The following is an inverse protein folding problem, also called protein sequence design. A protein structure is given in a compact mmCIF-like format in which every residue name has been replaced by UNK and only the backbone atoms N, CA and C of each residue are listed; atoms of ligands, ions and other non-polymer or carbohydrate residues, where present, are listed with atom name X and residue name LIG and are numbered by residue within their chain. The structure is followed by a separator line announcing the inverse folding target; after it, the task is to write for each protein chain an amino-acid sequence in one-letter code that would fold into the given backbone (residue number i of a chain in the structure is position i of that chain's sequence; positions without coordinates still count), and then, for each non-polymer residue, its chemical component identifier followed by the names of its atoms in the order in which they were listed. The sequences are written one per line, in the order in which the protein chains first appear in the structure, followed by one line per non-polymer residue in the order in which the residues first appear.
data_IF_151719818977
#
_entry.id   IF_151719818977
#
_cell.length_a   1.000
_cell.length_b   1.000
_cell.length_c   1.000
_cell.angle_alpha   90.00
_cell.angle_beta   90.00
_cell.angle_gamma   90.00
#
_symmetry.space_group_name_H-M   'P 1'
#
loop_
_entity.id
_entity.type
_entity.pdbx_description
1 polymer ?
#
# COMPACT_ATOMS: atom_id res chain seq x y z
N UNK A 1 1.30 -32.49 -12.30
CA UNK A 1 2.33 -31.58 -12.48
C UNK A 1 2.63 -31.05 -13.73
N UNK A 2 2.18 -31.09 -14.71
CA UNK A 2 1.84 -30.41 -16.22
C UNK A 2 0.84 -29.38 -16.28
N UNK A 3 -0.22 -30.08 -15.43
CA UNK A 3 -1.28 -28.82 -15.38
C UNK A 3 -0.87 -27.45 -14.22
N UNK A 4 -0.18 -27.97 -13.40
CA UNK A 4 0.88 -26.66 -12.33
C UNK A 4 1.41 -25.67 -12.93
N UNK A 5 2.72 -26.26 -14.07
CA UNK A 5 3.32 -25.41 -14.62
C UNK A 5 2.50 -24.61 -15.83
N UNK A 6 1.01 -25.32 -16.30
CA UNK A 6 0.43 -24.46 -17.25
C UNK A 6 -0.16 -23.63 -16.71
N UNK A 7 -0.51 -23.54 -15.58
CA UNK A 7 -1.08 -22.90 -14.56
C UNK A 7 -0.52 -21.34 -14.11
N UNK A 8 0.96 -21.76 -13.87
CA UNK A 8 2.13 -21.10 -13.72
C UNK A 8 2.26 -20.27 -14.51
N UNK A 9 2.33 -20.50 -15.90
CA UNK A 9 3.06 -19.90 -16.89
C UNK A 9 1.89 -19.18 -17.20
N UNK A 10 0.76 -20.02 -17.69
CA UNK A 10 -0.47 -19.03 -18.53
C UNK A 10 -1.02 -18.36 -17.73
N UNK A 11 -1.50 -18.56 -16.11
CA UNK A 11 -2.38 -17.62 -15.43
C UNK A 11 -1.56 -16.88 -14.53
N UNK A 12 -0.75 -17.37 -13.69
CA UNK A 12 0.15 -16.34 -12.65
C UNK A 12 0.74 -15.50 -13.30
N UNK A 13 1.75 -16.05 -13.98
CA UNK A 13 3.18 -15.50 -14.85
C UNK A 13 2.09 -13.92 -15.34
N UNK A 14 1.28 -13.97 -16.59
CA UNK A 14 0.44 -13.31 -17.02
C UNK A 14 -0.22 -12.36 -16.13
N UNK A 15 -0.60 -12.79 -15.43
CA UNK A 15 -1.34 -11.87 -14.67
C UNK A 15 -0.56 -11.12 -14.00
N UNK A 16 0.54 -11.26 -13.34
CA UNK A 16 1.91 -10.49 -12.51
C UNK A 16 2.43 -9.40 -13.88
N UNK A 17 2.68 -9.76 -14.70
CA UNK A 17 3.22 -9.20 -16.00
C UNK A 17 2.13 -8.25 -16.43
N UNK A 18 0.66 -8.29 -16.59
CA UNK A 18 -0.30 -7.29 -17.00
C UNK A 18 -0.62 -6.38 -15.68
N UNK A 19 -0.21 -6.83 -14.65
CA UNK A 19 -0.57 -5.94 -13.46
C UNK A 19 0.26 -5.47 -13.31
N UNK A 20 1.03 -5.62 -13.34
CA UNK A 20 3.13 -5.04 -12.97
C UNK A 20 3.62 -4.03 -14.04
N UNK A 21 2.40 -3.83 -15.03
CA UNK A 21 3.01 -2.94 -16.35
C UNK A 21 4.13 -3.83 -16.97
N UNK A 22 4.75 -5.06 -16.82
CA UNK A 22 5.95 -5.46 -17.70
C UNK A 22 6.46 -6.02 -16.47
N UNK A 23 6.79 -4.96 -15.29
CA UNK A 23 7.79 -4.65 -14.24
C UNK A 23 8.38 -6.08 -13.74
N UNK A 24 7.26 -7.41 -13.70
CA UNK A 24 7.39 -8.25 -12.82
C UNK A 24 6.83 -9.79 -13.53
N UNK A 25 8.13 -10.73 -13.32
CA UNK A 25 7.79 -11.48 -14.12
C UNK A 25 7.84 -12.83 -13.31
N UNK A 26 7.27 -14.15 -13.42
CA UNK A 26 7.88 -15.33 -12.65
C UNK A 26 8.10 -16.77 -13.52
N UNK A 27 9.55 -17.01 -13.47
CA UNK A 27 9.52 -18.54 -13.66
C UNK A 27 9.70 -19.17 -13.03
N UNK A 28 9.16 -20.21 -13.52
CA UNK A 28 8.75 -21.37 -12.44
C UNK A 28 9.04 -22.91 -12.58
N UNK A 29 9.67 -23.44 -11.71
CA UNK A 29 10.12 -25.05 -12.23
C UNK A 29 8.73 -25.62 -10.55
N UNK A 30 8.06 -26.52 -11.81
CA UNK A 30 7.54 -27.95 -10.50
C UNK A 30 8.54 -28.69 -10.61
N UNK A 31 8.56 -29.12 -9.54
CA UNK A 31 9.18 -31.26 -8.86
C UNK A 31 8.68 -31.95 -10.24
N UNK A 32 9.30 -32.97 -10.72
CA UNK A 32 8.98 -34.06 -11.02
C UNK A 32 8.14 -35.12 -10.22
N UNK A 33 8.68 -35.08 -9.04
CA UNK A 33 8.80 -35.81 -7.85
C UNK A 33 7.77 -35.53 -7.36
N UNK A 34 6.70 -36.65 -6.45
CA UNK A 34 6.00 -35.94 -5.25
C UNK A 34 6.80 -36.43 -3.96
N UNK A 35 6.82 -35.74 -2.99
CA UNK A 35 7.81 -36.31 -2.29
C UNK A 35 6.37 -36.60 -0.90
N UNK A 36 6.92 -37.74 -0.42
CA UNK A 36 6.03 -38.39 0.77
C UNK A 36 7.04 -37.73 2.13
N UNK A 37 6.16 -36.59 3.06
CA UNK A 37 6.67 -35.75 4.36
C UNK A 37 6.65 -37.30 5.22
N UNK A 38 7.62 -37.39 6.25
CA UNK A 38 8.08 -38.08 7.06
C UNK A 38 6.91 -38.18 8.18
N UNK A 39 5.54 -37.39 8.33
CA UNK A 39 4.36 -37.16 9.51
C UNK A 39 3.18 -37.37 8.60
N UNK A 40 2.34 -37.89 9.00
CA UNK A 40 0.80 -37.97 8.29
C UNK A 40 0.27 -36.45 8.26
N UNK A 41 -0.55 -36.60 7.44
CA UNK A 41 -1.44 -35.38 6.97
C UNK A 41 -2.37 -34.60 8.10
N UNK A 42 -2.95 -35.61 9.22
CA UNK A 42 -2.89 -35.27 10.26
C UNK A 42 -2.21 -35.36 11.67
N UNK A 43 -0.97 -35.10 11.65
CA UNK A 43 -0.27 -35.03 12.62
C UNK A 43 -0.14 -33.51 12.72
N UNK A 44 0.51 -33.06 11.28
CA UNK A 44 0.69 -31.91 10.88
C UNK A 44 -0.60 -30.94 11.20
N UNK A 45 -1.82 -30.93 10.52
CA UNK A 45 -2.78 -30.84 10.91
C UNK A 45 -3.28 -30.10 12.37
N UNK A 46 -3.40 -31.11 13.05
CA UNK A 46 -3.76 -31.42 14.47
C UNK A 46 -3.13 -30.34 15.35
N UNK A 47 -1.70 -30.68 14.92
CA UNK A 47 -0.50 -30.01 16.36
C UNK A 47 -0.24 -28.43 15.55
N UNK A 48 -1.11 -28.02 14.26
CA UNK A 48 -0.86 -26.50 13.44
C UNK A 48 0.32 -26.78 13.19
N UNK A 49 0.89 -27.47 12.79
CA UNK A 49 2.74 -27.64 12.49
C UNK A 49 2.87 -27.47 10.67
N UNK A 50 2.53 -26.67 10.39
CA UNK A 50 2.16 -26.43 9.08
C UNK A 50 3.52 -25.69 8.46
N UNK A 51 4.65 -24.83 9.47
CA UNK A 51 6.08 -24.67 9.07
C UNK A 51 6.79 -25.50 9.10
N UNK A 52 6.40 -26.31 10.15
CA UNK A 52 7.13 -27.94 10.12
C UNK A 52 7.01 -28.63 8.55
N UNK A 53 5.63 -28.58 8.10
CA UNK A 53 5.24 -28.91 6.73
C UNK A 53 6.04 -28.60 5.92
N UNK A 54 6.26 -27.33 5.95
CA UNK A 54 6.88 -26.77 4.80
C UNK A 54 8.77 -27.01 4.87
N UNK A 55 9.34 -27.27 6.25
CA UNK A 55 10.50 -27.74 6.25
C UNK A 55 10.72 -28.77 5.62
N UNK A 56 9.80 -29.88 6.14
CA UNK A 56 10.22 -31.01 5.88
C UNK A 56 10.21 -31.91 4.21
N UNK A 57 9.40 -30.74 3.23
CA UNK A 57 9.08 -30.23 1.84
C UNK A 57 10.34 -29.97 1.56
N UNK A 58 10.63 -29.24 2.15
CA UNK A 58 11.99 -28.60 1.56
C UNK A 58 13.60 -29.14 1.91
N UNK A 59 13.32 -30.25 2.81
CA UNK A 59 14.50 -30.86 3.59
C UNK A 59 14.43 -31.96 2.10
N UNK A 60 13.32 -32.95 1.83
CA UNK A 60 13.20 -33.98 0.37
C UNK A 60 13.18 -33.39 -0.73
N UNK A 61 12.61 -31.60 -0.98
CA UNK A 61 13.08 -31.22 -2.42
C UNK A 61 14.56 -30.82 -2.63
N UNK A 62 15.65 -30.72 -1.46
CA UNK A 62 16.49 -30.29 -1.52
C UNK A 62 17.65 -31.32 -2.16
N UNK A 63 17.57 -32.52 -2.45
CA UNK A 63 18.32 -34.09 -3.12
C UNK A 63 18.16 -33.73 -4.26
N UNK A 64 16.43 -32.59 -5.23
CA UNK A 64 16.53 -32.41 -6.17
C UNK A 64 16.82 -31.00 -6.63
N UNK A 65 16.54 -30.40 -6.13
CA UNK A 65 16.62 -28.46 -6.05
C UNK A 65 17.76 -28.10 -5.39
N UNK A 66 18.89 -26.84 -6.08
CA UNK A 66 19.57 -26.42 -5.46
C UNK A 66 18.51 -25.10 -4.65
N UNK A 67 17.60 -25.35 -3.12
CA UNK A 67 16.76 -24.21 -3.29
C UNK A 67 17.49 -22.44 -3.00
N UNK A 68 18.51 -22.40 -2.85
CA UNK A 68 19.03 -21.65 -2.69
C UNK A 68 18.92 -20.73 -4.30
N UNK A 69 18.52 -20.82 -5.51
CA UNK A 69 18.36 -20.71 -6.48
C UNK A 69 17.36 -20.23 -6.56
N UNK A 70 16.45 -20.74 -5.67
CA UNK A 70 14.41 -20.14 -5.81
C UNK A 70 13.99 -18.80 -4.59
N UNK A 71 13.97 -17.75 -5.23
CA UNK A 71 13.49 -16.47 -4.57
C UNK A 71 11.78 -16.97 -3.89
N UNK A 72 10.92 -17.56 -4.25
CA UNK A 72 9.76 -18.18 -3.92
C UNK A 72 9.58 -20.20 -3.80
N UNK A 73 9.30 -20.58 -2.81
CA UNK A 73 8.87 -21.86 -2.85
C UNK A 73 7.58 -22.01 -2.36
N UNK A 74 6.80 -22.37 -3.36
CA UNK A 74 5.41 -22.96 -3.25
C UNK A 74 5.54 -24.68 -2.76
N UNK A 75 5.01 -24.78 -1.77
CA UNK A 75 4.28 -26.23 -0.85
C UNK A 75 2.76 -26.68 -1.41
N UNK A 76 2.70 -27.58 -2.17
CA UNK A 76 1.11 -28.09 -2.69
C UNK A 76 0.86 -29.47 -2.02
N UNK A 77 0.20 -29.57 -0.83
CA UNK A 77 -0.52 -30.82 -0.15
C UNK A 77 -1.90 -31.11 -0.31
N UNK A 78 -2.19 -32.10 -0.38
CA UNK A 78 -3.63 -32.67 -0.02
C UNK A 78 -4.00 -31.65 0.93
N UNK A 79 -5.60 -31.95 0.77
CA UNK A 79 -6.51 -31.49 1.84
C UNK A 79 -6.60 -31.43 2.94
N UNK A 80 -5.95 -31.04 4.28
CA UNK A 80 -5.40 -31.07 5.39
C UNK A 80 -6.31 -30.93 5.96
N UNK A 81 -7.39 -29.57 6.55
CA UNK A 81 -8.06 -28.79 7.26
C UNK A 81 -9.57 -29.54 7.30
N UNK A 82 -10.11 -28.89 8.12
CA UNK A 82 -11.67 -29.49 9.15
C UNK A 82 -12.28 -30.52 8.11
N UNK A 83 -12.46 -29.98 6.82
CA UNK A 83 -13.37 -30.77 6.06
C UNK A 83 -12.67 -32.21 5.58
N UNK A 84 -11.41 -32.44 6.28
CA UNK A 84 -10.86 -33.76 5.67
C UNK A 84 -10.28 -34.69 7.20
N UNK A 85 -9.72 -33.58 7.64
CA UNK A 85 -9.28 -33.87 9.40
C UNK A 85 -9.60 -33.39 10.50
N UNK A 86 -10.36 -34.58 11.16
CA UNK A 86 -10.93 -33.83 12.33
C UNK A 86 -10.13 -33.31 13.54
N UNK A 87 -10.67 -32.31 13.81
CA UNK A 87 -9.57 -31.39 14.88
C UNK A 87 -8.53 -30.79 14.06
N UNK A 88 -8.35 -30.70 12.71
CA UNK A 88 -7.08 -29.98 12.01
C UNK A 88 -7.31 -28.50 12.36
N UNK A 89 -6.25 -27.83 13.19
CA UNK A 89 -6.17 -26.20 13.13
C UNK A 89 -6.12 -25.63 11.67
N UNK A 90 -5.59 -26.06 10.90
CA UNK A 90 -5.07 -25.93 9.67
C UNK A 90 -6.38 -25.22 8.57
N UNK A 91 -6.82 -23.83 8.76
CA UNK A 91 -8.14 -23.37 7.99
C UNK A 91 -8.32 -22.66 6.97
N UNK A 92 -6.62 -22.47 6.17
CA UNK A 92 -6.49 -21.87 5.18
C UNK A 92 -6.62 -22.83 3.88
N UNK A 93 -6.62 -22.08 2.82
CA UNK A 93 -6.49 -22.50 1.48
C UNK A 93 -5.59 -22.35 1.09
N UNK A 94 -4.64 -21.27 0.95
CA UNK A 94 -3.13 -20.37 1.15
C UNK A 94 -2.91 -19.65 2.05
N UNK A 95 -1.47 -19.77 2.41
CA UNK A 95 -0.71 -19.25 3.32
C UNK A 95 0.42 -18.63 2.81
N UNK A 96 0.81 -17.81 2.86
CA UNK A 96 2.58 -17.16 2.75
C UNK A 96 3.33 -16.33 3.84
N UNK A 97 4.70 -16.41 4.26
CA UNK A 97 5.57 -15.80 4.79
C UNK A 97 5.52 -14.37 4.32
N UNK A 98 5.16 -13.46 4.36
CA UNK A 98 4.77 -12.03 4.56
C UNK A 98 6.23 -11.65 4.22
N UNK A 99 6.64 -10.98 3.34
CA UNK A 99 8.16 -10.48 2.71
C UNK A 99 9.15 -11.78 2.78
N UNK A 100 8.51 -12.94 3.19
CA UNK A 100 9.62 -14.34 2.93
C UNK A 100 9.39 -15.13 1.40
N UNK A 101 9.97 -16.07 1.71
CA UNK A 101 9.89 -17.02 0.50
C UNK A 101 8.54 -18.12 0.23
N UNK A 102 8.32 -18.91 1.16
CA UNK A 102 7.25 -19.80 1.36
C UNK A 102 6.05 -19.34 1.21
N UNK A 103 5.17 -20.67 0.16
CA UNK A 103 3.88 -20.47 -0.05
C UNK A 103 3.39 -21.58 0.95
N UNK A 104 2.23 -22.09 0.96
CA UNK A 104 1.70 -23.30 1.21
C UNK A 104 0.10 -22.91 1.03
N UNK A 105 0.29 -23.93 0.02
CA UNK A 105 -1.21 -24.34 -0.66
C UNK A 105 -2.02 -25.58 -0.30
N UNK A 106 -3.02 -25.34 0.47
CA UNK A 106 -3.62 -26.83 0.76
C UNK A 106 -5.00 -27.34 -0.27
N UNK A 107 -4.94 -28.06 -0.71
CA UNK A 107 -5.85 -29.02 -1.54
C UNK A 107 -6.01 -28.46 -2.77
N UNK A 108 -6.11 -27.04 -3.45
CA UNK A 108 -6.51 -26.78 -4.11
C UNK A 108 -5.57 -25.76 -5.18
N UNK A 109 -5.09 -26.26 -6.36
CA UNK A 109 -3.91 -25.02 -6.96
C UNK A 109 -4.75 -24.49 -7.55
N UNK A 110 -5.58 -23.02 -7.47
CA UNK A 110 -6.20 -22.17 -8.10
C UNK A 110 -5.21 -21.01 -8.11
N UNK A 111 -4.72 -20.59 -9.76
CA UNK A 111 -3.80 -19.42 -9.70
C UNK A 111 -4.13 -17.83 -9.32
N UNK A 112 -5.44 -17.58 -8.63
CA UNK A 112 -5.94 -16.62 -7.89
C UNK A 112 -5.25 -16.85 -6.70
N UNK A 113 -5.58 -17.99 -5.48
CA UNK A 113 -4.77 -18.31 -4.73
C UNK A 113 -3.47 -18.08 -4.84
N UNK A 114 -2.49 -19.09 -5.56
CA UNK A 114 -1.51 -18.58 -5.38
C UNK A 114 -1.25 -16.86 -6.01
N UNK A 115 -1.62 -16.55 -6.58
CA UNK A 115 -1.14 -14.83 -6.91
C UNK A 115 -1.47 -14.04 -5.88
N UNK A 116 -2.41 -14.54 -4.93
CA UNK A 116 -2.46 -13.82 -3.83
C UNK A 116 -1.65 -14.03 -2.83
N UNK A 117 -0.96 -14.80 -2.52
CA UNK A 117 -0.10 -15.57 -1.63
C UNK A 117 0.86 -15.29 -1.82
N UNK A 118 1.44 -14.99 -3.48
CA UNK A 118 2.15 -14.17 -3.46
C UNK A 118 2.21 -12.60 -3.45
N UNK A 119 1.14 -12.38 -3.36
CA UNK A 119 1.27 -11.00 -2.72
C UNK A 119 1.83 -10.08 -1.62
N UNK A 120 1.24 -11.69 -0.38
CA UNK A 120 1.88 -11.86 0.59
C UNK A 120 3.61 -11.21 0.90
N UNK A 121 4.16 -12.51 0.09
CA UNK A 121 5.88 -12.48 -0.15
C UNK A 121 5.95 -11.43 -0.60
N UNK A 122 5.38 -10.89 -1.22
CA UNK A 122 6.10 -8.89 -1.69
C UNK A 122 6.02 -8.43 -0.41
N UNK A 123 5.63 -8.78 0.36
CA UNK A 123 4.67 -8.07 1.48
C UNK A 123 3.43 -6.91 1.87
N UNK A 124 2.47 -7.32 0.91
CA UNK A 124 1.31 -6.54 0.64
C UNK A 124 0.47 -7.74 2.18
N UNK A 125 -0.93 -6.85 2.65
CA UNK A 125 -1.60 -7.62 3.07
C UNK A 125 -2.65 -7.53 2.85
N UNK A 126 -4.11 -7.96 3.23
CA UNK A 126 -5.47 -8.26 2.49
C UNK A 126 -5.99 -6.96 2.55
N UNK A 127 -6.30 -6.57 1.06
CA UNK A 127 -6.94 -5.84 0.68
C UNK A 127 -8.62 -5.87 1.73
N UNK A 128 -9.41 -4.68 2.57
CA UNK A 128 -10.18 -5.10 3.64
C UNK A 128 -11.35 -3.91 2.62
N UNK A 129 -12.43 -4.63 3.33
CA UNK A 129 -13.78 -3.30 3.66
C UNK A 129 -13.89 -2.18 4.80
N UNK A 130 -14.10 -1.20 4.31
CA UNK A 130 -14.70 -0.58 5.57
C UNK A 130 -16.22 -0.47 5.80
N UNK A 131 -16.57 -1.47 7.08
CA UNK A 131 -18.04 -1.80 6.93
C UNK A 131 -18.76 -1.20 7.98
N UNK A 132 -19.55 -0.61 7.26
CA UNK A 132 -20.56 0.15 8.17
C UNK A 132 -22.55 0.02 8.06
N UNK A 133 -23.10 -0.23 9.15
CA UNK A 133 -23.97 -0.51 9.01
C UNK A 133 -25.79 0.44 9.60
N UNK A 134 -24.96 1.70 9.31
CA UNK A 134 -25.71 2.65 9.40
C UNK A 134 -25.80 3.96 8.19
N UNK A 135 -25.39 2.73 7.15
CA UNK A 135 -25.41 4.00 6.00
C UNK A 135 -24.32 5.04 5.68
N UNK A 136 -23.54 5.54 6.85
CA UNK A 136 -22.46 6.20 6.58
C UNK A 136 -21.39 5.69 6.68
N UNK A 137 -20.45 5.93 5.47
CA UNK A 137 -19.53 5.05 5.01
C UNK A 137 -18.25 5.99 5.42
N UNK A 138 -18.04 6.78 6.59
CA UNK A 138 -17.18 7.39 7.31
C UNK A 138 -17.64 7.06 8.75
N UNK A 139 -18.84 6.47 9.12
CA UNK A 139 -19.18 5.92 10.42
C UNK A 139 -17.82 5.82 11.35
N UNK A 140 -17.71 6.40 12.65
CA UNK A 140 -17.10 5.89 14.07
C UNK A 140 -17.51 4.59 14.38
N UNK A 141 -18.81 4.03 13.95
CA UNK A 141 -18.76 2.62 14.16
C UNK A 141 -18.32 1.57 13.10
N UNK A 142 -17.75 2.11 12.35
CA UNK A 142 -17.37 1.20 11.15
C UNK A 142 -16.49 0.17 11.78
N UNK A 143 -16.40 -0.72 10.69
CA UNK A 143 -15.34 -1.38 11.20
C UNK A 143 -14.56 -2.59 10.38
N UNK A 144 -13.55 -3.05 9.90
CA UNK A 144 -12.09 -3.35 9.12
C UNK A 144 -13.07 -4.80 9.04
N UNK A 145 -13.88 -5.09 7.45
CA UNK A 145 -13.97 -6.42 7.19
C UNK A 145 -12.72 -6.87 6.33
N UNK A 146 -12.01 -8.18 7.14
CA UNK A 146 -10.33 -8.39 6.45
C UNK A 146 -11.01 -8.89 5.56
N UNK A 147 -10.23 -9.15 3.83
CA UNK A 147 -10.53 -9.67 2.67
C UNK A 147 -11.83 -8.56 1.98
N UNK A 148 -11.97 -8.07 2.15
CA UNK A 148 -13.75 -7.27 2.20
C UNK A 148 -13.61 -6.81 1.05
N UNK A 149 -12.51 -6.14 0.19
CA UNK A 149 -12.45 -5.18 -1.07
C UNK A 149 -12.85 -6.81 -2.09
N UNK A 150 -13.48 -6.97 -2.80
CA UNK A 150 -13.72 -8.25 -3.62
C UNK A 150 -13.13 -8.12 -5.13
N UNK A 151 -12.35 -6.82 -5.19
CA UNK A 151 -12.07 -6.21 -6.67
C UNK A 151 -10.32 -5.97 -6.56
N UNK A 152 -9.82 -6.29 -5.23
CA UNK A 152 -8.17 -6.49 -4.91
C UNK A 152 -8.11 -7.43 -5.37
N UNK A 153 -6.73 -8.04 -5.44
CA UNK A 153 -6.39 -9.38 -5.45
C UNK A 153 -5.99 -10.03 -4.21
N UNK A 154 -5.67 -9.24 -3.42
CA UNK A 154 -5.57 -9.14 -2.21
C UNK A 154 -6.59 -9.29 -1.04
N UNK A 155 -7.94 -9.28 -1.69
CA UNK A 155 -9.26 -9.19 -1.13
C UNK A 155 -9.94 -10.48 -1.34
N UNK A 156 -11.38 -10.20 -1.18
CA UNK A 156 -12.40 -11.95 -1.36
C UNK A 156 -12.25 -11.81 -2.99
N UNK A 157 -12.15 -13.36 -3.08
CA UNK A 157 -13.52 -14.06 -4.27
C UNK A 157 -14.55 -14.15 -4.50
N UNK A 158 -15.06 -13.14 -3.69
CA UNK A 158 -17.09 -13.39 -3.56
C UNK A 158 -17.35 -11.94 -4.13
N UNK A 159 -17.46 -11.83 -5.52
CA UNK A 159 -17.88 -10.68 -6.05
C UNK A 159 -19.13 -11.13 -7.04
N UNK A 160 -20.63 -10.69 -7.34
CA UNK A 160 -21.42 -11.20 -8.30
C UNK A 160 -21.52 -10.20 -10.09
N UNK A 161 -21.74 -10.84 -10.54
CA UNK A 161 -21.77 -10.36 -11.73
C UNK A 161 -20.65 -10.05 -12.66
N UNK A 162 -19.51 -10.60 -11.95
CA UNK A 162 -18.32 -10.18 -12.65
C UNK A 162 -17.41 -11.33 -12.82
N UNK A 163 -16.46 -11.78 -13.40
CA UNK A 163 -16.17 -13.18 -13.86
C UNK A 163 -14.49 -13.14 -12.53
N UNK A 164 -13.78 -14.08 -12.25
CA UNK A 164 -12.83 -14.00 -11.23
C UNK A 164 -11.68 -13.51 -11.94
N UNK A 165 -11.37 -13.74 -13.33
CA UNK A 165 -9.90 -12.90 -13.89
C UNK A 165 -10.42 -11.83 -14.06
N UNK A 166 -11.56 -11.02 -14.06
CA UNK A 166 -11.81 -9.63 -14.25
C UNK A 166 -11.50 -8.55 -12.94
N UNK A 167 -12.50 -9.41 -11.93
CA UNK A 167 -12.44 -7.98 -10.58
C UNK A 167 -10.56 -8.14 -10.23
N UNK A 168 -10.31 -9.20 -10.53
CA UNK A 168 -8.61 -9.63 -9.17
C UNK A 168 -7.87 -8.48 -10.23
N UNK A 169 -7.19 -7.82 -9.28
CA UNK A 169 -6.28 -6.62 -9.67
C UNK A 169 -5.67 -6.22 -8.65
N UNK A 170 -4.50 -5.75 -8.66
CA UNK A 170 -3.87 -5.09 -7.19
C UNK A 170 -4.36 -3.97 -7.21
N UNK A 171 -5.07 -3.27 -6.10
CA UNK A 171 -5.29 -1.61 -6.17
C UNK A 171 -3.98 -0.90 -6.74
N UNK A 172 -4.32 0.58 -6.88
CA UNK A 172 -3.34 1.31 -6.80
C UNK A 172 -2.64 1.61 -5.71
N UNK A 173 -2.83 1.54 -4.39
CA UNK A 173 -2.11 1.88 -2.96
C UNK A 173 -1.30 0.22 -3.39
N UNK A 174 -1.33 -0.35 -3.37
CA UNK A 174 -0.48 -1.76 -3.68
C UNK A 174 0.53 -1.87 -4.60
N UNK A 175 -0.18 -1.85 -5.64
CA UNK A 175 0.79 -1.28 -6.62
C UNK A 175 1.97 0.01 -6.56
N UNK A 176 1.33 0.99 -5.57
CA UNK A 176 2.47 2.18 -5.48
C UNK A 176 3.47 1.53 -4.46
N UNK A 177 2.84 0.59 -3.54
CA UNK A 177 3.71 -0.03 -2.64
C UNK A 177 4.69 -1.39 -3.08
N UNK A 178 4.46 -1.48 -4.13
CA UNK A 178 5.59 -2.88 -4.62
C UNK A 178 6.48 -1.70 -5.69
N UNK A 179 6.20 -0.78 -5.89
CA UNK A 179 7.07 0.04 -7.25
C UNK A 179 6.56 -0.38 -8.51
N UNK A 180 5.29 -0.89 -8.88
CA UNK A 180 4.82 -0.85 -10.32
C UNK A 180 4.04 0.22 -10.51
N UNK A 181 3.18 1.23 -9.57
CA UNK A 181 2.78 2.48 -9.85
C UNK A 181 3.62 3.34 -9.28
N UNK A 182 4.76 3.87 -9.85
CA UNK A 182 5.65 5.03 -9.14
C UNK A 182 5.04 6.59 -8.69
N UNK A 183 5.45 7.34 -7.78
CA UNK A 183 4.80 8.10 -7.50
C UNK A 183 4.52 8.98 -8.26
N UNK A 184 5.18 9.37 -9.43
CA UNK A 184 5.40 10.19 -10.97
C UNK A 184 3.75 9.93 -11.18
N UNK A 185 3.73 8.67 -11.39
CA UNK A 185 1.85 8.49 -12.24
C UNK A 185 1.21 8.64 -10.97
N UNK A 186 1.30 9.38 -9.79
CA UNK A 186 -0.54 9.37 -8.46
C UNK A 186 -0.32 10.87 -8.61
N UNK A 187 -1.30 11.06 -8.75
CA UNK A 187 -1.70 12.71 -8.62
C UNK A 187 -1.62 12.77 -7.26
N UNK A 188 -1.22 13.91 -6.74
CA UNK A 188 -1.50 14.39 -5.15
C UNK A 188 -2.58 15.68 -5.04
N UNK A 189 -3.91 15.33 -4.97
CA UNK A 189 -4.71 16.18 -4.68
C UNK A 189 -4.20 17.43 -3.53
N UNK A 190 -3.47 18.70 -3.54
CA UNK A 190 -2.75 19.46 -2.15
C UNK A 190 -3.75 20.86 -2.39
N UNK A 191 -4.85 21.07 -3.80
CA UNK A 191 -6.03 21.93 -3.49
C UNK A 191 -6.89 21.44 -3.89
N UNK A 192 -8.04 22.23 -3.90
CA UNK A 192 -9.42 22.56 -4.93
C UNK A 192 -9.36 22.06 -6.11
N UNK A 193 -9.57 21.37 -6.94
CA UNK A 193 -10.13 21.17 -8.41
C UNK A 193 -10.01 20.32 -8.96
N UNK A 194 -10.51 20.04 -10.02
CA UNK A 194 -10.65 18.93 -10.66
C UNK A 194 -9.12 17.85 -11.44
N UNK A 195 -9.02 16.70 -10.83
CA UNK A 195 -7.88 16.07 -11.10
C UNK A 195 -8.19 14.82 -12.63
N UNK A 196 -7.76 14.80 -13.69
CA UNK A 196 -7.70 13.68 -14.55
C UNK A 196 -7.00 12.53 -14.15
N UNK A 197 -7.56 11.39 -13.99
CA UNK A 197 -6.83 10.08 -13.92
C UNK A 197 -6.85 9.25 -15.09
N UNK A 198 -6.28 8.52 -15.28
CA UNK A 198 -6.51 7.26 -16.24
C UNK A 198 -6.64 5.73 -15.59
N UNK A 199 -7.30 4.90 -16.30
CA UNK A 199 -7.78 3.76 -15.85
C UNK A 199 -6.20 2.60 -15.65
N UNK A 200 -6.51 2.63 -14.25
CA UNK A 200 -4.97 1.67 -13.53
C UNK A 200 -4.84 0.29 -13.65
N UNK A 201 -6.12 0.00 -14.46
CA UNK A 201 -5.92 -1.71 -14.86
C UNK A 201 -5.87 -2.02 -16.04
N UNK A 202 -5.06 -1.15 -17.06
CA UNK A 202 -4.43 -1.42 -18.38
C UNK A 202 -3.25 -1.71 -18.59
N UNK A 203 -2.32 -2.77 -19.46
CA UNK A 203 -0.87 -3.16 -18.85
C UNK A 203 -0.26 -2.26 -19.94
N UNK A 204 -0.97 -1.42 -20.84
CA UNK A 204 0.36 -0.30 -21.36
C UNK A 204 0.73 1.15 -20.46
N UNK A 205 -0.18 1.50 -19.07
CA UNK A 205 0.48 2.28 -17.99
C UNK A 205 0.01 3.50 -18.42
N UNK A 206 0.12 3.72 -19.80
CA UNK A 206 0.31 5.08 -20.80
C UNK A 206 2.02 5.64 -20.39
N UNK A 207 2.70 4.82 -20.34
CA UNK A 207 4.25 4.79 -20.07
C UNK A 207 4.74 5.50 -18.97
N UNK A 208 3.67 5.57 -17.82
CA UNK A 208 3.49 6.73 -16.56
C UNK A 208 3.76 7.76 -17.13
N UNK A 209 3.24 8.62 -18.21
CA UNK A 209 3.24 10.09 -18.74
C UNK A 209 1.85 10.78 -18.28
N UNK A 210 0.93 9.64 -17.39
CA UNK A 210 -0.48 10.51 -16.89
C UNK A 210 -0.53 9.73 -15.62
N UNK A 211 -1.70 10.60 -14.76
CA UNK A 211 -1.41 10.08 -13.77
C UNK A 211 -2.51 8.69 -13.64
N UNK A 212 -2.49 7.67 -12.99
CA UNK A 212 -3.20 6.41 -13.45
C UNK A 212 -3.98 6.18 -12.22
N UNK A 213 -4.06 6.91 -10.98
CA UNK A 213 -4.11 6.93 -9.82
C UNK A 213 -4.54 8.63 -9.12
N UNK A 214 -5.08 9.15 -7.88
CA UNK A 214 -5.29 9.77 -7.53
C UNK A 214 -5.07 9.86 -5.47
N UNK A 215 -4.32 10.26 -5.21
CA UNK A 215 -3.70 10.83 -3.95
C UNK A 215 -4.61 11.89 -3.21
N UNK A 216 -5.11 11.81 -1.89
CA UNK A 216 -5.51 12.65 -1.06
C UNK A 216 -5.63 12.47 0.27
N UNK A 217 -4.65 13.47 0.85
CA UNK A 217 -4.21 12.85 2.61
C UNK A 217 -5.63 13.89 3.23
N UNK A 218 -5.70 12.55 3.83
CA UNK A 218 -7.38 13.05 4.63
C UNK A 218 -6.82 13.94 6.16
N UNK A 219 -6.47 13.17 7.07
CA UNK A 219 -5.49 13.40 7.96
C UNK A 219 -4.54 12.94 8.38
N UNK A 220 -3.69 12.96 9.32
CA UNK A 220 -2.00 12.47 9.80
C UNK A 220 -2.00 10.71 9.75
N UNK A 221 -3.30 10.54 9.55
CA UNK A 221 -3.41 8.81 9.65
C UNK A 221 -3.93 8.28 8.41
N UNK A 222 -4.87 8.96 7.84
CA UNK A 222 -5.66 8.18 6.42
C UNK A 222 -5.40 8.89 5.21
N UNK A 223 -5.13 8.39 4.35
CA UNK A 223 -5.10 8.72 2.78
C UNK A 223 -6.23 8.48 1.86
N UNK A 224 -6.85 9.18 1.20
CA UNK A 224 -7.91 8.43 0.32
C UNK A 224 -6.94 7.98 -0.78
N UNK A 225 -7.02 6.91 -1.58
CA UNK A 225 -6.95 6.70 -2.87
C UNK A 225 -7.69 6.29 -3.83
N UNK A 226 -7.94 7.52 -5.00
CA UNK A 226 -9.05 6.82 -6.26
C UNK A 226 -8.35 6.42 -6.79
N UNK A 227 -8.73 5.37 -7.55
CA UNK A 227 -8.65 4.47 -8.97
C UNK A 227 -9.77 4.84 -10.45
N UNK A 228 -9.08 4.45 -11.16
CA UNK A 228 -10.45 4.27 -12.44
C UNK A 228 -9.75 2.80 -12.93
N UNK A 229 -11.34 1.86 -13.35
CA UNK A 229 -11.16 0.89 -13.77
C UNK A 229 -11.94 0.94 -14.58
N UNK A 230 -11.73 -0.09 -15.82
CA UNK A 230 -12.44 -0.58 -16.92
C UNK A 230 -12.35 -1.76 -17.61
N UNK A 231 -11.38 -2.60 -16.62
CA UNK A 231 -11.35 -4.00 -17.01
C UNK A 231 -12.83 -5.06 -16.56
N UNK A 232 -13.65 -4.45 -16.59
CA UNK A 232 -15.27 -5.11 -16.46
C UNK A 232 -16.35 -5.40 -17.61
N UNK A 233 -17.29 -6.21 -17.56
CA UNK A 233 -18.03 -6.24 -18.61
C UNK A 233 -19.16 -4.54 -18.90
N UNK A 234 -19.16 -4.30 -19.31
CA UNK A 234 -19.84 -3.28 -20.05
C UNK A 234 -21.20 -3.29 -19.51
N UNK A 235 -21.21 -1.79 -18.90
CA UNK A 235 -22.46 -1.86 -18.25
C UNK A 235 -22.81 -2.08 -16.40
N UNK A 236 -21.51 -2.55 -16.11
CA UNK A 236 -21.10 -3.09 -14.87
C UNK A 236 -21.18 -1.51 -13.82
N UNK A 237 -21.64 -1.42 -12.78
CA UNK A 237 -21.64 -0.24 -11.78
C UNK A 237 -19.90 0.04 -11.86
N UNK A 238 -19.57 -0.92 -11.35
CA UNK A 238 -17.95 -0.79 -11.15
C UNK A 238 -17.25 -0.23 -12.30
N UNK A 239 -17.65 -0.23 -13.14
CA UNK A 239 -17.11 0.64 -14.50
C UNK A 239 -17.83 2.12 -15.17
N UNK A 240 -18.29 2.71 -14.02
CA UNK A 240 -19.38 4.11 -14.05
C UNK A 240 -18.64 5.02 -13.22
N UNK A 241 -17.66 4.67 -12.30
CA UNK A 241 -17.54 5.78 -11.47
C UNK A 241 -15.80 5.47 -10.65
N UNK A 242 -15.51 6.35 -9.77
CA UNK A 242 -14.52 6.43 -8.93
C UNK A 242 -14.14 5.02 -7.99
N UNK A 243 -13.25 4.14 -8.41
CA UNK A 243 -13.08 3.47 -7.11
C UNK A 243 -12.06 3.69 -5.65
N UNK A 244 -13.27 4.12 -4.58
CA UNK A 244 -12.41 4.77 -3.92
C UNK A 244 -11.69 3.98 -2.42
N UNK A 245 -10.55 3.96 -1.89
CA UNK A 245 -10.52 3.37 -0.51
C UNK A 245 -9.54 4.78 0.13
N UNK A 246 -9.86 4.33 1.24
CA UNK A 246 -8.18 4.83 2.04
C UNK A 246 -7.37 3.71 2.85
N UNK A 247 -6.34 4.14 3.10
CA UNK A 247 -5.40 3.73 4.01
C UNK A 247 -4.89 4.49 5.30
N UNK A 248 -4.35 3.65 6.33
CA UNK A 248 -4.03 3.77 7.40
C UNK A 248 -2.69 3.81 7.72
N UNK A 249 -2.13 5.07 8.19
CA UNK A 249 -1.04 5.26 8.66
C UNK A 249 0.41 4.26 8.41
N UNK A 250 -0.06 4.10 6.96
CA UNK A 250 1.38 3.45 6.01
C UNK A 250 2.00 1.85 6.05
N UNK A 251 1.35 1.53 7.33
CA UNK A 251 1.50 0.33 7.83
C UNK A 251 0.23 -0.53 7.75
N UNK A 252 0.26 -0.94 6.43
CA UNK A 252 -0.32 -2.37 5.99
C UNK A 252 -1.87 -2.48 5.53
N UNK A 253 -2.89 -1.98 5.86
CA UNK A 253 -4.34 -2.01 5.16
C UNK A 253 -5.03 -0.89 4.33
N UNK A 254 -5.48 -1.53 2.91
CA UNK A 254 -6.22 -0.59 2.55
C UNK A 254 -7.40 -1.15 3.04
N UNK A 255 -8.61 -0.21 2.99
CA UNK A 255 -10.15 -0.70 3.03
C UNK A 255 -11.10 0.25 1.97
N UNK A 256 -11.39 -0.39 1.15
CA UNK A 256 -12.93 -0.13 0.00
C UNK A 256 -13.64 0.66 0.78
N UNK A 257 -13.86 1.97 0.35
CA UNK A 257 -15.51 2.95 0.94
C UNK A 257 -16.39 2.34 0.10
N UNK A 258 -17.40 1.73 1.06
CA UNK A 258 -18.86 1.09 0.37
C UNK A 258 -19.27 2.65 -0.01
N UNK A 259 -19.24 3.39 -1.52
CA UNK A 259 -19.89 4.22 -1.77
C UNK A 259 -21.74 4.90 -2.51
N UNK A 260 -22.00 3.58 -2.27
CA UNK A 260 -23.17 3.26 -3.09
C UNK A 260 -24.18 2.55 -2.43
N UNK A 261 -25.11 2.98 -1.37
CA UNK A 261 -26.10 1.81 -0.70
C UNK A 261 -24.87 1.62 1.01
N UNK A 262 -24.12 2.25 1.60
CA UNK A 262 -23.49 1.98 2.62
C UNK A 262 -23.92 0.63 3.31
N UNK A 263 -23.04 -0.07 3.54
CA UNK A 263 -23.36 -1.36 4.17
C UNK A 263 -24.01 -2.36 3.72
N UNK A 264 -24.56 -2.41 2.49
CA UNK A 264 -25.52 -3.60 1.87
C UNK A 264 -24.36 -4.40 1.28
N UNK A 265 -23.55 -4.29 0.57
CA UNK A 265 -22.90 -5.12 -0.18
C UNK A 265 -21.70 -4.31 -0.54
N UNK A 266 -20.18 -5.37 -0.88
CA UNK A 266 -19.42 -4.53 -1.55
C UNK A 266 -19.08 -3.71 -3.02
N UNK A 267 -20.34 -4.94 -3.50
CA UNK A 267 -19.95 -4.78 -4.95
C UNK A 267 -20.66 -4.12 -6.11
N UNK A 268 -21.06 -2.77 -5.30
CA UNK A 268 -21.82 -1.81 -5.84
C UNK A 268 -21.03 -0.49 -5.05
N UNK A 269 -19.88 -1.02 -4.78
CA UNK A 269 -18.88 0.17 -3.53
C UNK A 269 -18.62 1.47 -4.12
N UNK A 270 -18.46 1.21 -5.98
CA UNK A 270 -18.18 2.54 -6.33
C UNK A 270 -18.84 3.72 -6.59
N UNK A 271 -18.06 5.00 -6.62
CA UNK A 271 -18.66 6.41 -6.25
C UNK A 271 -18.85 6.88 -7.92
N UNK A 272 -20.38 6.61 -8.26
CA UNK A 272 -20.40 6.76 -9.63
C UNK A 272 -20.37 8.31 -10.65
N UNK A 273 -20.46 8.23 -11.66
CA UNK A 273 -19.99 9.56 -12.34
C UNK A 273 -21.65 10.66 -12.02
N UNK A 274 -21.00 11.82 -11.30
CA UNK A 274 -22.14 12.33 -10.51
C UNK A 274 -22.76 12.65 -9.41
N UNK A 275 -22.04 11.50 -9.12
CA UNK A 275 -22.20 11.54 -7.40
C UNK A 275 -21.12 12.12 -6.54
N UNK A 276 -21.52 12.38 -5.25
CA UNK A 276 -20.86 13.07 -4.23
C UNK A 276 -20.56 12.69 -3.20
N UNK A 277 -19.45 12.40 -2.70
CA UNK A 277 -19.43 11.66 -1.59
C UNK A 277 -18.38 12.60 -0.67
N UNK A 278 -18.97 13.06 0.54
CA UNK A 278 -18.71 13.92 1.40
C UNK A 278 -18.14 13.53 2.79
N UNK A 279 -16.94 13.89 2.83
CA UNK A 279 -15.83 14.33 4.31
C UNK A 279 -16.35 15.30 5.21
N UNK A 280 -17.56 15.06 6.28
CA UNK A 280 -17.73 16.91 6.86
C UNK A 280 -16.97 16.66 8.34
N UNK A 281 -16.12 15.82 8.34
CA UNK A 281 -15.09 16.11 9.40
C UNK A 281 -13.88 17.01 8.88
N UNK A 282 -13.22 16.75 7.49
CA UNK A 282 -12.62 17.88 7.08
C UNK A 282 -12.62 18.85 5.83
N UNK A 283 -14.37 18.70 5.82
CA UNK A 283 -14.75 19.55 4.34
C UNK A 283 -14.48 19.19 3.12
N UNK A 284 -14.20 18.00 3.13
CA UNK A 284 -13.75 16.86 1.70
C UNK A 284 -14.62 17.19 1.08
N UNK A 285 -14.80 17.02 -0.28
CA UNK A 285 -15.69 16.40 -1.43
C UNK A 285 -14.85 15.58 -2.43
N UNK A 286 -15.43 14.85 -2.76
CA UNK A 286 -14.77 13.58 -3.85
C UNK A 286 -16.16 13.52 -4.84
N UNK A 287 -16.04 13.49 -6.16
CA UNK A 287 -16.62 13.77 -7.33
C UNK A 287 -16.34 13.63 -8.36
N UNK A 288 -16.42 12.27 -9.13
CA UNK A 288 -16.55 12.14 -10.49
C UNK A 288 -17.21 12.83 -11.74
N UNK A 289 -16.90 13.71 -12.37
CA UNK A 289 -17.85 14.30 -12.68
C UNK A 289 -17.84 14.15 -14.66
N UNK A 290 -17.11 13.63 -14.97
CA UNK A 290 -16.75 12.71 -16.21
C UNK A 290 -15.70 11.74 -16.73
N UNK A 291 -16.37 11.11 -17.50
CA UNK A 291 -15.73 9.56 -18.02
C UNK A 291 -15.59 9.77 -19.56
N UNK A 292 -14.77 9.20 -19.76
CA UNK A 292 -14.35 9.01 -22.02
C UNK A 292 -12.74 8.94 -22.05
N UNK A 293 -12.71 9.19 -23.21
CA UNK A 293 -11.58 8.70 -23.68
C UNK A 293 -11.44 7.13 -24.84
N UNK A 294 -10.51 6.63 -24.99
CA UNK A 294 -10.80 5.16 -25.55
C UNK A 294 -9.43 4.33 -25.19
N UNK A 295 -9.34 3.39 -25.36
CA UNK A 295 -8.49 2.37 -24.67
C UNK A 295 -7.12 2.71 -25.66
N UNK A 296 -5.85 2.50 -25.09
CA UNK A 296 -5.50 2.40 -23.45
C UNK A 296 -5.78 3.62 -23.04
N UNK A 297 -6.31 4.97 -23.21
CA UNK A 297 -6.31 6.39 -22.74
C UNK A 297 -7.90 6.64 -22.27
N UNK A 298 -8.58 5.55 -21.36
CA UNK A 298 -9.74 5.81 -20.63
C UNK A 298 -9.55 6.87 -19.72
N UNK A 299 -10.19 7.59 -19.44
CA UNK A 299 -9.85 8.68 -17.97
C UNK A 299 -11.54 8.37 -17.04
N UNK A 300 -10.97 9.38 -15.83
CA UNK A 300 -12.15 10.13 -15.01
C UNK A 300 -11.35 11.23 -14.86
N UNK A 301 -12.35 12.08 -14.81
CA UNK A 301 -12.41 13.42 -13.95
C UNK A 301 -12.89 13.81 -12.96
N UNK A 302 -12.15 13.81 -11.85
CA UNK A 302 -12.63 13.62 -10.33
C UNK A 302 -12.27 15.10 -9.64
N UNK A 303 -13.24 16.29 -9.41
CA UNK A 303 -13.57 17.38 -8.86
C UNK A 303 -13.09 16.95 -6.86
N UNK A 304 -12.21 17.31 -7.02
CA UNK A 304 -11.90 17.75 -5.50
C UNK A 304 -12.43 18.96 -5.13
N UNK A 305 -12.96 18.88 -3.65
CA UNK A 305 -13.02 20.40 -2.98
C UNK A 305 -12.11 20.03 -2.11
N UNK A 306 -11.23 20.74 -1.24
CA UNK A 306 -10.52 20.37 0.32
C UNK A 306 -10.73 22.06 1.23
N UNK A 307 -10.98 22.68 2.48
CA UNK A 307 -10.11 23.42 2.81
C UNK A 307 -8.74 23.72 2.44
N UNK A 308 -8.17 24.79 2.25
CA UNK A 308 -6.82 25.09 1.42
C UNK A 308 -6.68 24.52 2.74
N UNK A 309 -5.48 23.64 2.23
CA UNK A 309 -4.22 22.56 2.98
C UNK A 309 -4.39 22.93 4.31
N UNK A 310 -4.48 23.37 5.60
CA UNK A 310 -3.79 23.01 6.56
C UNK A 310 -2.29 23.22 6.59
N UNK A 311 -1.70 24.17 6.51
CA UNK A 311 0.07 24.26 6.77
C UNK A 311 0.46 22.93 7.10
N UNK A 312 0.65 22.29 6.71
CA UNK A 312 1.21 20.63 7.22
C UNK A 312 2.00 20.52 8.28
N UNK A 313 1.04 19.71 9.20
CA UNK A 313 0.87 19.32 10.76
C UNK A 313 2.50 18.68 10.69
N UNK A 314 3.76 19.03 11.64
CA UNK A 314 4.75 18.44 11.56
C UNK A 314 4.66 17.97 13.47
N UNK A 315 4.76 16.95 12.89
CA UNK A 315 4.66 16.02 14.79
C UNK A 315 6.22 15.45 14.74
N UNK A 316 6.64 15.66 15.91
CA UNK A 316 8.18 15.61 16.63
C UNK A 316 7.72 14.15 17.71
N UNK A 317 9.15 12.82 17.80
CA UNK A 317 8.48 12.29 19.19
C UNK A 317 10.22 11.95 19.33
N UNK A 318 10.09 11.91 20.98
CA UNK A 318 11.58 11.59 21.92
C UNK A 318 11.56 10.61 22.12
N UNK A 319 12.73 10.12 22.51
CA UNK A 319 13.34 8.68 22.66
C UNK A 319 12.52 7.52 23.33
N UNK A 320 11.55 7.85 24.14
CA UNK A 320 10.98 7.10 24.78
C UNK A 320 9.34 6.73 24.75
N UNK A 321 8.87 7.26 23.48
CA UNK A 321 7.83 6.66 22.97
C UNK A 321 6.84 6.89 23.87
N UNK A 322 6.39 7.94 24.18
CA UNK A 322 5.37 8.49 25.27
C UNK A 322 4.92 9.39 25.67
N UNK A 323 5.41 10.58 24.75
CA UNK A 323 4.70 11.36 24.13
C UNK A 323 3.71 12.22 23.15
N UNK A 324 2.61 12.53 23.58
CA UNK A 324 1.87 12.79 21.97
C UNK A 324 1.74 14.34 21.77
N UNK A 325 2.01 15.42 20.55
CA UNK A 325 2.14 16.77 20.37
C UNK A 325 1.31 16.84 19.02
N UNK A 326 0.33 17.04 18.53
CA UNK A 326 -0.91 17.62 17.71
C UNK A 326 -0.28 19.15 17.76
N UNK A 327 0.19 19.64 16.83
CA UNK A 327 0.31 21.44 16.41
C UNK A 327 -1.41 21.47 16.50
N UNK A 328 -2.16 22.06 16.95
CA UNK A 328 -3.19 22.79 16.55
C UNK A 328 -4.59 22.90 18.02
N UNK A 329 -4.13 22.30 19.78
CA UNK A 329 -4.97 22.95 20.72
C UNK A 329 -4.21 23.31 21.71
N UNK A 330 -2.96 23.64 21.70
CA UNK A 330 -2.71 24.68 22.91
C UNK A 330 -2.29 23.97 24.24
N UNK A 331 -2.83 22.80 24.12
CA UNK A 331 -2.75 22.17 25.64
C UNK A 331 -1.31 21.40 26.23
N UNK A 332 -0.79 21.94 27.15
CA UNK A 332 0.26 21.28 27.79
C UNK A 332 0.72 19.81 28.54
N UNK A 333 0.64 18.77 28.52
CA UNK A 333 0.67 17.83 29.27
C UNK A 333 2.08 17.08 29.56
N UNK A 334 3.11 17.11 30.66
CA UNK A 334 4.71 16.93 31.04
C UNK A 334 4.94 15.37 30.76
N UNK A 335 5.98 14.88 31.14
CA UNK A 335 7.44 15.89 30.18
C UNK A 335 7.56 16.18 28.88
N UNK A 336 8.03 17.39 29.05
CA UNK A 336 8.29 18.36 28.07
C UNK A 336 9.25 17.17 26.82
N UNK A 337 8.76 16.90 25.01
CA UNK A 337 10.13 16.72 24.14
C UNK A 337 11.50 17.61 24.41
N UNK A 338 12.21 16.71 24.34
CA UNK A 338 13.66 17.18 24.33
C UNK A 338 13.98 18.59 23.22
N UNK A 339 13.49 19.28 22.48
CA UNK A 339 12.67 19.84 21.27
C UNK A 339 11.76 20.61 21.27
N UNK A 340 11.45 21.36 21.19
CA UNK A 340 9.96 21.75 20.78
C UNK A 340 9.78 22.52 19.11
N UNK A 341 8.90 21.55 18.29
CA UNK A 341 8.86 21.91 17.07
C UNK A 341 8.34 23.62 17.30
N UNK A 342 9.31 24.64 16.17
CA UNK A 342 8.19 25.44 16.08
C UNK A 342 6.95 25.81 15.29
N UNK A 343 6.35 26.66 16.15
CA UNK A 343 4.88 26.83 16.13
C UNK A 343 4.28 27.18 14.84
N UNK A 344 4.84 28.14 14.37
CA UNK A 344 4.70 28.67 12.65
C UNK A 344 5.36 27.47 11.62
N UNK A 345 5.96 26.25 11.78
CA UNK A 345 6.54 25.65 11.09
C UNK A 345 5.41 25.02 9.99
N UNK A 346 5.16 25.31 8.47
CA UNK A 346 4.05 25.48 7.94
C UNK A 346 4.69 24.94 6.59
N UNK A 347 3.92 24.21 5.71
CA UNK A 347 3.78 23.97 4.72
C UNK A 347 5.14 23.42 3.96
N UNK A 348 5.34 22.20 5.08
CA UNK A 348 6.71 21.33 5.04
C UNK A 348 5.97 20.05 4.53
N UNK A 349 7.33 19.68 3.36
CA UNK A 349 7.37 18.76 2.47
C UNK A 349 8.32 17.56 2.67
N UNK A 350 9.00 17.84 3.43
CA UNK A 350 10.02 16.80 3.86
C UNK A 350 10.87 17.10 5.40
N UNK A 351 10.80 16.27 5.94
CA UNK A 351 11.74 16.53 7.66
C UNK A 351 12.83 15.22 7.58
N UNK A 352 13.94 15.54 8.18
CA UNK A 352 14.48 14.66 8.83
C UNK A 352 15.28 14.47 10.10
N UNK A 353 15.46 13.76 10.86
CA UNK A 353 15.88 13.49 12.35
C UNK A 353 17.30 13.43 12.53
N UNK A 354 17.77 14.41 13.40
CA UNK A 354 19.76 14.01 14.01
C UNK A 354 19.38 12.95 15.53
N UNK A 355 20.46 13.47 15.95
CA UNK A 355 20.28 12.46 17.05
C UNK A 355 19.91 13.39 18.39
N UNK A 356 19.62 14.61 18.21
CA UNK A 356 19.04 15.65 19.00
C UNK A 356 18.59 17.12 18.18
N UNK A 357 18.56 16.52 17.12
CA UNK A 357 17.84 17.86 16.23
C UNK A 357 16.92 17.47 15.61
N UNK A 358 16.13 18.67 14.38
CA UNK A 358 15.41 18.25 13.59
C UNK A 358 15.59 19.10 12.33
N UNK A 359 15.75 18.32 10.98
CA UNK A 359 15.33 19.37 9.87
C UNK A 359 14.44 19.21 8.92
N UNK A 360 13.49 20.92 8.70
CA UNK A 360 12.46 20.73 7.73
C UNK A 360 12.81 21.46 6.15
N UNK A 361 12.24 20.44 5.22
CA UNK A 361 12.18 21.21 4.17
C UNK A 361 10.89 21.53 3.83
N UNK A 362 10.90 23.03 2.89
CA UNK A 362 9.63 23.56 3.09
C UNK A 362 9.17 23.66 1.85
N UNK A 363 7.86 23.59 1.47
CA UNK A 363 7.11 23.52 -0.49
C UNK A 363 7.92 24.77 -0.93
N UNK A 364 8.39 25.86 -0.83
CA UNK A 364 8.98 26.65 -1.04
C UNK A 364 10.67 26.52 -1.55
N UNK A 365 11.33 25.59 -0.97
CA UNK A 365 12.33 25.21 -0.79
C UNK A 365 13.46 26.09 0.21
N UNK A 366 12.72 26.53 1.45
CA UNK A 366 13.86 26.78 2.21
C UNK A 366 13.90 25.73 3.20
N UNK A 367 14.62 26.14 4.48
CA UNK A 367 15.00 24.99 5.41
C UNK A 367 14.99 25.54 6.77
N UNK A 368 13.63 24.78 7.70
CA UNK A 368 14.16 25.37 8.59
C UNK A 368 14.88 24.13 9.84
N UNK A 369 15.72 24.23 10.59
CA UNK A 369 15.80 23.47 11.61
C UNK A 369 16.01 23.66 13.32
N UNK A 370 15.92 22.85 14.00
CA UNK A 370 15.61 23.17 15.75
C UNK A 370 16.04 21.90 16.22
N UNK A 371 16.13 22.77 17.64
CA UNK A 371 16.88 21.84 18.55
C UNK A 371 18.50 21.63 18.47
N UNK A 372 19.02 20.60 19.30
CA UNK A 372 20.73 20.76 20.11
C UNK A 372 21.01 21.65 18.50
N UNK A 373 21.75 22.91 19.09
CA UNK A 373 22.60 23.11 18.19
C UNK A 373 24.75 23.30 18.48
N UNK A 374 24.69 22.81 19.51
CA UNK A 374 25.94 23.14 20.16
C UNK A 374 27.56 22.87 18.92
N UNK A 375 26.98 21.77 18.44
CA UNK A 375 27.97 21.67 16.83
C UNK A 375 27.41 23.05 15.63
N UNK A 376 26.27 23.41 16.33
CA UNK A 376 25.78 24.30 14.60
C UNK A 376 24.98 23.41 13.75
N UNK A 377 24.62 22.04 14.23
CA UNK A 377 24.04 21.37 13.05
C UNK A 377 22.15 21.42 13.16
N UNK A 378 21.53 22.63 14.01
CA UNK A 378 20.16 23.32 13.76
C UNK A 378 20.57 24.73 13.42
N UNK A 379 21.58 25.25 12.95
CA UNK A 379 21.93 26.31 12.56
C UNK A 379 22.04 26.62 10.74
N UNK A 380 20.60 26.51 10.13
CA UNK A 380 20.79 26.81 8.77
C UNK A 380 21.84 27.42 7.86
N UNK A 381 22.44 27.12 7.16
CA UNK A 381 23.18 28.11 6.13
C UNK A 381 22.80 28.88 5.74
N UNK A 382 23.13 29.77 6.08
CA UNK A 382 22.06 31.16 5.16
C UNK A 382 22.01 31.42 3.38
N UNK A 383 23.20 30.52 2.91
CA UNK A 383 23.61 30.17 1.29
C UNK A 383 22.76 29.28 1.18
N UNK A 384 22.32 28.48 1.24
CA UNK A 384 21.38 27.72 0.94
C UNK A 384 19.68 27.95 0.23
N UNK A 385 19.17 28.92 0.71
CA UNK A 385 17.85 29.70 0.16
C UNK A 385 16.81 29.36 0.28
N UNK A 386 16.07 29.26 -1.05
CA UNK A 386 14.94 29.10 -1.16
C UNK A 386 14.60 27.65 -2.58
N UNK A 387 16.16 27.26 -2.50
CA UNK A 387 16.92 26.15 -3.49
C UNK A 387 16.55 24.64 -2.99
N UNK A 388 16.31 24.52 -1.79
CA UNK A 388 16.14 22.78 -1.70
C UNK A 388 15.44 22.03 -2.10
N UNK A 389 15.75 20.95 -2.88
CA UNK A 389 15.39 19.78 -3.37
C UNK A 389 15.20 18.69 -2.17
N UNK A 390 15.67 18.67 -1.73
CA UNK A 390 16.41 17.09 -0.54
C UNK A 390 17.02 17.61 0.56
N UNK A 391 16.68 17.50 2.14
CA UNK A 391 17.26 17.06 3.05
C UNK A 391 18.18 15.71 3.65
N UNK A 392 18.90 15.72 4.23
CA UNK A 392 19.03 14.60 5.63
C UNK A 392 19.66 15.33 6.86
N UNK A 393 19.68 14.41 7.96
CA UNK A 393 20.30 14.62 9.23
C UNK A 393 21.28 12.97 9.86
N UNK A 394 22.05 13.45 10.24
CA UNK A 394 22.42 12.39 11.42
C UNK A 394 22.91 12.93 12.37
N UNK A 395 23.90 12.24 13.51
CA UNK A 395 24.16 12.18 14.56
C UNK A 395 24.23 13.73 15.26
N UNK A 396 25.00 14.71 14.89
CA UNK A 396 25.13 15.87 14.67
C UNK A 396 25.71 16.66 13.07
N UNK A 397 24.93 16.17 12.66
CA UNK A 397 25.04 16.39 10.91
C UNK A 397 23.75 16.90 10.29
N UNK A 398 23.47 17.94 9.78
CA UNK A 398 22.91 18.10 8.84
C UNK A 398 23.13 18.32 7.51
N UNK A 399 21.79 17.64 6.32
CA UNK A 399 22.67 18.05 4.95
C UNK A 399 21.45 18.49 4.16
N UNK A 400 21.86 19.28 3.20
CA UNK A 400 20.85 19.85 1.76
C UNK A 400 21.05 19.36 0.50
N UNK A 401 20.54 19.29 -0.33
CA UNK A 401 20.87 18.96 -2.09
C UNK A 401 19.75 20.34 -2.57
N UNK A 402 21.12 21.18 -2.82
CA UNK A 402 20.28 22.48 -3.92
C UNK A 402 19.56 21.81 -5.49
N UNK A 403 18.80 22.62 -5.66
CA UNK A 403 18.72 22.55 -7.34
C UNK A 403 19.32 22.56 -8.74
N UNK A 404 20.49 23.02 -8.29
CA UNK A 404 21.69 22.95 -8.81
C UNK A 404 22.62 21.32 -9.08
N UNK A 405 21.96 20.47 -8.14
CA UNK A 405 22.77 19.02 -7.40
C UNK A 405 23.92 19.63 -6.53
N UNK A 406 24.36 20.88 -5.95
CA UNK A 406 25.18 20.77 -4.83
C UNK A 406 24.84 20.69 -3.87
N UNK A 407 25.72 20.16 -2.56
CA UNK A 407 25.35 19.62 -1.76
C UNK A 407 26.07 20.31 -0.56
N UNK A 408 25.31 20.86 0.45
CA UNK A 408 25.73 21.53 1.65
C UNK A 408 25.32 20.37 3.04
N UNK A 409 26.91 20.60 3.48
CA UNK A 409 26.69 19.83 4.72
C UNK A 409 27.09 20.97 5.95
N UNK A 410 26.29 21.14 7.13
CA UNK A 410 26.67 21.88 8.62
C UNK A 410 26.55 21.09 9.14
N UNK A 411 27.54 21.05 10.81
CA UNK A 411 26.93 20.81 11.99
C UNK A 411 28.72 20.16 12.16
N UNK A 412 28.89 19.00 13.13
CA UNK A 412 30.10 18.63 13.95
C UNK A 412 31.34 18.67 12.77
N UNK A 413 32.46 19.63 12.89
CA UNK A 413 33.75 19.49 11.89
C UNK A 413 34.14 18.44 12.37
N UNK A 414 34.53 17.17 13.75
CA UNK A 414 35.26 16.48 14.17
C UNK A 414 35.33 15.10 13.33
N UNK A 415 34.89 15.19 12.23
CA UNK A 415 34.76 13.99 11.24
C UNK A 415 35.25 14.11 10.13
N UNK A 416 35.50 15.79 9.81
CA UNK A 416 35.91 16.02 7.97
C UNK A 416 34.71 16.24 6.79
N UNK A 417 33.38 16.19 7.90
CA UNK A 417 32.34 16.26 6.96
C UNK A 417 31.40 17.36 6.70
N UNK A 418 32.29 18.44 6.75
CA UNK A 418 31.60 20.27 6.70
C UNK A 418 32.07 20.72 5.25
#
# INVERSE_FOLDING_TARGET
MSEIQSTMDGNVRTFLEATSYGLTTVSTTVSGTLYRLPQTGSAYAIADNDAQLHTDARNLAAADFTLADYQRIVVLFPNIGTARVTNSQITFAGQANRGGPNVWLNGTFAWQTVAHELGHTYGLTHANLWRVTDANPLSAAGTTLEYGDPFDMMGSTTATGVTRDQRHHFSPRFKNRLGWLPDSAVATATTSGTYRIYRFDHVDALGFKQPLALRLYRDGVRTYWIGYRQNFPTGTIQAQGAYVMWTLNDYQQSQLLDLTTPGTNANDAVLAVGQTFTDPIYGITIKPVASGGADPALYLDVEIVMPAAPPGVVTAWGRDGTAFYSVNTGALVSPAPETAVPQDLTGVRQIAGGDTHAVALKADGSVVAWGNSTAGQATVPTDLGSTVVSIAAGGNVSGAVKADGSVRLWGDAALGQT
#
